data_IF_565458435492
#
_entry.id   IF_565458435492
#
_cell.length_a   1.000
_cell.length_b   1.000
_cell.length_c   1.000
_cell.angle_alpha   90.00
_cell.angle_beta   90.00
_cell.angle_gamma   90.00
#
_symmetry.space_group_name_H-M   'P 1'
#
loop_
_entity.id
_entity.type
_entity.pdbx_description
1 polymer ?
#
# COMPACT_ATOMS: atom_id res chain seq x y z
N UNK A 1 -18.79 -54.68 -65.39
CA UNK A 1 -18.18 -55.22 -63.89
C UNK A 1 -17.29 -53.44 -63.74
N UNK A 2 -17.82 -53.41 -62.39
CA UNK A 2 -16.80 -52.37 -61.47
C UNK A 2 -17.35 -52.09 -59.99
N UNK A 3 -16.20 -52.22 -59.66
CA UNK A 3 -16.44 -52.47 -58.18
C UNK A 3 -15.97 -51.13 -57.32
N UNK A 4 -17.48 -51.65 -56.47
CA UNK A 4 -18.01 -50.52 -55.58
C UNK A 4 -17.41 -50.89 -53.99
N UNK A 5 -16.22 -50.03 -54.37
CA UNK A 5 -15.38 -49.91 -53.18
C UNK A 5 -15.49 -48.83 -51.77
N UNK A 6 -16.41 -49.30 -50.99
CA UNK A 6 -16.69 -48.78 -49.89
C UNK A 6 -15.83 -48.77 -48.76
N UNK A 7 -15.31 -47.30 -48.51
CA UNK A 7 -14.20 -47.45 -47.76
C UNK A 7 -14.95 -47.16 -46.29
N UNK A 8 -14.96 -48.47 -45.23
CA UNK A 8 -15.39 -48.91 -44.00
C UNK A 8 -14.90 -48.02 -43.38
N UNK A 9 -15.72 -46.83 -42.66
CA UNK A 9 -16.23 -45.44 -41.76
C UNK A 9 -15.75 -46.33 -40.77
N UNK A 10 -14.42 -46.21 -39.38
CA UNK A 10 -14.60 -46.41 -38.24
C UNK A 10 -15.31 -45.33 -37.75
N UNK A 11 -16.65 -46.18 -37.34
CA UNK A 11 -17.49 -45.86 -35.96
C UNK A 11 -16.44 -44.79 -35.14
N UNK A 12 -16.10 -43.75 -34.91
CA UNK A 12 -15.93 -42.88 -33.29
C UNK A 12 -17.05 -43.12 -32.97
N UNK A 13 -16.92 -43.47 -31.32
CA UNK A 13 -17.50 -43.92 -30.25
C UNK A 13 -17.90 -42.44 -30.17
N UNK A 14 -19.41 -41.86 -29.78
CA UNK A 14 -19.52 -40.27 -29.25
C UNK A 14 -19.25 -40.68 -27.81
N UNK A 15 -19.50 -39.59 -27.19
CA UNK A 15 -19.19 -39.55 -26.22
C UNK A 15 -20.62 -39.10 -25.70
N UNK A 16 -20.66 -39.55 -24.08
CA UNK A 16 -22.30 -39.75 -23.71
C UNK A 16 -22.87 -38.81 -23.19
N UNK A 17 -23.74 -38.35 -22.54
CA UNK A 17 -24.24 -37.58 -22.11
C UNK A 17 -24.14 -37.41 -20.49
N UNK A 18 -24.27 -38.89 -20.31
CA UNK A 18 -24.22 -39.26 -18.87
C UNK A 18 -22.69 -38.81 -17.91
N UNK A 19 -21.55 -39.23 -18.99
CA UNK A 19 -20.09 -39.12 -18.90
C UNK A 19 -19.79 -37.42 -18.52
N UNK A 20 -20.37 -36.66 -19.20
CA UNK A 20 -20.46 -34.92 -19.31
C UNK A 20 -20.94 -34.45 -18.16
N UNK A 21 -22.02 -35.32 -17.55
CA UNK A 21 -23.01 -34.77 -16.83
C UNK A 21 -22.39 -34.95 -15.15
N UNK A 22 -21.72 -36.48 -15.03
CA UNK A 22 -20.78 -36.92 -13.95
C UNK A 22 -19.81 -35.93 -13.68
N UNK A 23 -19.10 -35.42 -14.55
CA UNK A 23 -17.98 -34.23 -14.95
C UNK A 23 -18.48 -33.29 -14.31
N UNK A 24 -19.31 -32.75 -14.19
CA UNK A 24 -19.88 -31.34 -14.35
C UNK A 24 -19.89 -30.93 -12.38
N UNK A 25 -20.42 -32.14 -12.22
CA UNK A 25 -21.20 -32.36 -10.98
C UNK A 25 -19.69 -32.60 -10.00
N UNK A 26 -18.95 -33.50 -10.26
CA UNK A 26 -17.41 -33.56 -9.69
C UNK A 26 -16.91 -31.84 -9.67
N UNK A 27 -16.72 -31.19 -10.77
CA UNK A 27 -16.16 -29.93 -10.76
C UNK A 27 -16.54 -29.16 -9.80
N UNK A 28 -17.84 -29.09 -9.69
CA UNK A 28 -19.18 -28.20 -8.77
C UNK A 28 -18.95 -28.54 -7.59
N UNK A 29 -18.88 -29.86 -7.29
CA UNK A 29 -18.58 -30.10 -5.64
C UNK A 29 -16.95 -29.20 -5.31
N UNK A 30 -16.33 -29.55 -5.56
CA UNK A 30 -14.67 -29.07 -5.99
C UNK A 30 -14.55 -27.63 -5.76
N UNK A 31 -15.30 -26.88 -6.76
CA UNK A 31 -15.61 -25.56 -6.97
C UNK A 31 -15.92 -25.04 -5.73
N UNK A 32 -17.30 -25.24 -5.21
CA UNK A 32 -17.51 -25.15 -3.96
C UNK A 32 -16.87 -24.63 -2.51
N UNK A 33 -15.62 -25.53 -2.64
CA UNK A 33 -14.73 -25.41 -1.51
C UNK A 33 -13.25 -24.72 -2.05
N UNK A 34 -13.14 -24.88 -2.82
CA UNK A 34 -12.05 -24.33 -3.65
C UNK A 34 -12.12 -22.73 -3.77
N UNK A 35 -13.03 -22.37 -4.61
CA UNK A 35 -13.47 -21.24 -4.68
C UNK A 35 -12.72 -19.95 -3.74
N UNK A 36 -13.59 -19.97 -2.25
CA UNK A 36 -13.77 -19.34 -1.46
C UNK A 36 -12.40 -19.01 -0.34
N UNK A 37 -11.78 -20.47 -0.62
CA UNK A 37 -9.99 -20.19 -0.34
C UNK A 37 -9.05 -19.71 -1.44
N UNK A 38 -9.31 -20.11 -1.96
CA UNK A 38 -8.49 -19.26 -3.29
C UNK A 38 -8.42 -17.91 -3.34
N UNK A 39 -9.59 -17.30 -3.27
CA UNK A 39 -10.12 -15.72 -2.91
C UNK A 39 -8.98 -15.20 -2.05
N UNK A 40 -9.17 -15.66 -0.01
CA UNK A 40 -8.59 -15.70 0.51
C UNK A 40 -7.10 -15.70 0.13
N UNK A 41 -6.80 -16.47 -0.20
CA UNK A 41 -5.23 -16.64 -0.14
C UNK A 41 -4.95 -15.52 -1.46
N UNK A 42 -5.39 -15.35 -2.91
CA UNK A 42 -5.73 -13.68 -3.66
C UNK A 42 -5.24 -12.60 -2.44
N UNK A 43 -6.75 -12.63 -1.72
CA UNK A 43 -6.54 -11.20 -1.16
C UNK A 43 -5.41 -11.35 0.01
N UNK A 44 -4.37 -12.11 0.37
CA UNK A 44 -3.80 -12.37 1.39
C UNK A 44 -2.12 -11.93 1.13
N UNK A 45 -2.07 -12.21 -0.59
CA UNK A 45 -1.21 -12.06 -1.44
C UNK A 45 -1.22 -10.30 -2.19
N UNK A 46 -2.32 -9.86 -2.07
CA UNK A 46 -2.53 -8.06 -2.37
C UNK A 46 -2.31 -7.95 -1.03
N UNK A 47 -2.25 -7.84 0.00
CA UNK A 47 -2.17 -7.32 1.63
C UNK A 47 -0.20 -7.04 1.35
N UNK A 48 0.16 -8.36 1.20
CA UNK A 48 1.51 -8.82 0.80
C UNK A 48 2.50 -7.89 -0.20
N UNK A 49 1.74 -7.87 -1.25
CA UNK A 49 2.08 -6.52 -2.00
C UNK A 49 2.14 -5.35 -1.85
N UNK A 50 1.07 -5.01 -1.11
CA UNK A 50 0.90 -3.56 -0.42
C UNK A 50 1.75 -3.35 0.62
N UNK A 51 2.06 -4.57 1.35
CA UNK A 51 3.61 -4.43 2.14
C UNK A 51 4.87 -4.07 1.73
N UNK A 52 4.21 -4.35 0.59
CA UNK A 52 6.22 -4.35 -0.54
C UNK A 52 6.17 -3.12 -0.65
N UNK A 53 4.93 -2.17 -1.14
CA UNK A 53 5.46 -1.22 -1.32
C UNK A 53 6.05 0.17 -0.45
N UNK A 54 5.44 -0.27 1.34
CA UNK A 54 5.79 0.44 2.38
C UNK A 54 7.97 0.01 2.81
N UNK A 55 8.01 -0.78 1.70
CA UNK A 55 9.11 -1.83 1.82
C UNK A 55 10.23 -0.67 0.52
N UNK A 56 9.38 -0.52 -0.74
CA UNK A 56 10.34 0.40 -1.18
C UNK A 56 9.90 2.02 -0.87
N UNK A 57 9.23 2.38 -0.29
CA UNK A 57 9.50 3.65 0.22
C UNK A 57 10.13 3.75 1.31
N UNK A 58 10.74 2.84 2.52
CA UNK A 58 11.18 2.87 3.19
C UNK A 58 12.85 2.55 2.67
N UNK A 59 13.38 1.87 1.51
CA UNK A 59 14.72 2.17 0.83
C UNK A 59 14.50 3.29 0.40
N UNK A 60 13.65 3.82 -0.57
CA UNK A 60 13.72 5.02 -0.88
C UNK A 60 14.61 6.17 0.25
N UNK A 61 13.62 6.42 1.11
CA UNK A 61 13.95 7.37 2.27
C UNK A 61 15.52 6.99 2.42
N UNK A 62 15.40 6.06 3.15
CA UNK A 62 17.00 5.53 3.34
C UNK A 62 18.23 5.72 2.24
N UNK A 63 17.76 5.28 1.25
CA UNK A 63 19.20 5.88 -0.10
C UNK A 63 18.66 7.72 0.18
N UNK A 64 17.76 8.72 0.14
CA UNK A 64 18.19 9.77 -0.42
C UNK A 64 18.83 10.12 1.10
N UNK A 65 17.99 9.89 2.36
CA UNK A 65 18.99 10.04 3.18
C UNK A 65 20.80 9.79 3.29
N UNK A 66 21.42 8.39 3.10
CA UNK A 66 22.58 8.67 2.43
C UNK A 66 23.28 10.19 1.79
N UNK A 67 22.17 10.33 0.43
CA UNK A 67 22.80 11.00 -0.26
C UNK A 67 22.83 12.58 0.04
N UNK A 68 22.19 12.63 1.11
CA UNK A 68 22.15 14.17 1.46
C UNK A 68 23.09 14.02 2.42
N UNK A 69 23.66 13.10 3.23
CA UNK A 69 24.82 13.31 4.14
C UNK A 69 25.96 13.30 3.61
N UNK A 70 26.02 13.01 1.88
CA UNK A 70 27.25 12.76 1.39
C UNK A 70 27.76 14.41 0.87
N UNK A 71 26.68 15.29 1.13
CA UNK A 71 26.25 16.26 0.45
C UNK A 71 26.16 17.81 1.46
N UNK A 72 26.65 16.75 2.85
CA UNK A 72 26.66 17.89 4.01
C UNK A 72 25.46 18.39 4.75
N UNK A 73 24.87 18.23 4.01
CA UNK A 73 22.76 18.31 4.33
C UNK A 73 22.25 18.08 5.15
N UNK A 74 21.30 17.99 6.04
CA UNK A 74 20.80 17.09 6.80
C UNK A 74 19.13 17.15 6.11
N UNK A 75 18.75 15.84 5.64
CA UNK A 75 17.59 15.74 5.18
C UNK A 75 16.82 16.43 5.53
N UNK A 76 16.72 16.24 7.07
CA UNK A 76 15.42 16.43 7.94
C UNK A 76 15.32 18.08 8.07
N UNK A 77 16.41 18.67 7.98
CA UNK A 77 16.44 20.55 7.98
C UNK A 77 15.70 20.75 6.75
N UNK A 78 15.68 20.26 5.44
CA UNK A 78 15.39 20.64 4.23
C UNK A 78 13.91 20.28 4.20
N UNK A 79 13.02 19.13 5.40
CA UNK A 79 11.74 18.41 5.71
C UNK A 79 11.44 19.48 6.31
N UNK A 80 11.44 20.78 6.23
CA UNK A 80 10.38 21.81 7.29
C UNK A 80 8.49 21.32 7.27
N UNK A 81 8.55 20.79 7.93
CA UNK A 81 6.85 21.15 8.09
C UNK A 81 6.48 22.63 8.28
N UNK A 82 5.96 23.10 8.00
CA UNK A 82 5.43 24.20 7.83
C UNK A 82 4.06 24.53 8.41
N UNK A 83 3.66 23.94 9.69
CA UNK A 83 2.55 23.72 10.61
C UNK A 83 2.56 23.97 11.52
N UNK A 84 3.28 24.79 12.53
CA UNK A 84 3.27 24.49 13.86
C UNK A 84 4.42 25.03 14.76
N UNK A 85 4.77 26.81 14.16
CA UNK A 85 5.44 27.55 15.05
C UNK A 85 4.56 28.29 15.68
N UNK A 86 4.84 28.50 16.88
CA UNK A 86 3.62 28.88 17.86
C UNK A 86 2.02 28.05 18.07
N UNK A 87 2.38 27.62 19.46
CA UNK A 87 1.45 27.46 20.58
C UNK A 87 1.31 25.69 20.82
N UNK A 88 1.90 25.52 21.92
CA UNK A 88 2.27 23.94 22.15
C UNK A 88 3.12 23.19 21.44
N UNK A 89 4.89 23.48 22.14
CA UNK A 89 5.80 22.51 22.12
C UNK A 89 6.04 21.79 20.65
N UNK A 90 5.99 21.80 19.65
CA UNK A 90 5.62 21.62 18.16
C UNK A 90 7.26 20.90 18.03
N UNK A 91 6.75 19.43 17.48
CA UNK A 91 7.92 18.73 16.55
C UNK A 91 8.56 19.33 15.40
N UNK A 92 9.45 19.25 15.07
CA UNK A 92 10.48 19.30 13.67
C UNK A 92 9.92 17.86 13.30
N UNK A 93 10.16 18.05 11.39
CA UNK A 93 10.14 16.66 11.20
C UNK A 93 11.13 15.66 11.69
N UNK A 94 12.51 16.30 12.44
CA UNK A 94 12.98 15.09 12.89
C UNK A 94 12.35 14.78 14.27
N UNK A 95 11.61 15.79 14.82
CA UNK A 95 11.08 15.33 16.68
C UNK A 95 10.25 14.47 16.05
N UNK A 96 9.30 14.42 14.83
CA UNK A 96 8.36 13.46 14.61
C UNK A 96 9.18 12.52 13.89
N UNK A 97 10.07 12.37 13.23
CA UNK A 97 10.63 10.80 12.77
C UNK A 97 11.51 10.04 14.26
N UNK A 98 11.73 10.97 14.95
CA UNK A 98 12.45 10.35 16.54
C UNK A 98 11.20 9.98 17.15
N UNK A 99 9.53 10.43 16.88
CA UNK A 99 8.94 9.96 18.12
C UNK A 99 8.02 8.57 17.56
N UNK A 100 7.11 8.45 18.77
CA UNK A 100 6.50 7.11 18.44
C UNK A 100 5.21 7.39 17.57
N UNK A 101 5.17 8.52 17.35
CA UNK A 101 3.67 8.89 16.11
C UNK A 101 4.04 9.04 14.96
N UNK A 102 5.52 9.32 14.35
CA UNK A 102 6.04 9.48 13.48
C UNK A 102 5.92 10.62 12.53
N UNK A 103 6.71 10.89 11.17
CA UNK A 103 6.17 11.90 10.35
C UNK A 103 4.87 11.21 9.71
N UNK A 104 3.77 11.44 9.45
CA UNK A 104 2.95 11.56 8.27
C UNK A 104 2.99 11.82 6.97
N UNK A 105 3.44 11.31 5.90
CA UNK A 105 3.70 12.40 4.79
C UNK A 105 1.96 12.14 4.05
N UNK A 106 1.15 11.42 3.88
CA UNK A 106 -0.18 12.15 3.58
C UNK A 106 -0.83 11.12 4.23
N UNK A 107 -2.54 11.32 4.07
CA UNK A 107 -3.66 10.43 4.93
C UNK A 107 -4.07 10.30 3.88
N UNK A 108 -5.06 9.18 4.25
CA UNK A 108 -5.83 8.39 3.21
C UNK A 108 -7.61 8.34 3.99
N UNK A 109 -8.39 9.05 3.39
CA UNK A 109 -9.45 9.11 3.68
C UNK A 109 -10.17 8.11 3.01
N UNK A 110 -11.10 7.45 3.79
CA UNK A 110 -11.32 6.21 3.39
C UNK A 110 -12.94 5.97 3.88
N UNK A 111 -13.66 6.75 3.19
CA UNK A 111 -15.44 6.65 2.49
C UNK A 111 -15.78 5.73 2.10
N UNK A 112 -16.63 5.12 3.00
CA UNK A 112 -17.51 3.59 2.18
C UNK A 112 -17.95 4.12 0.83
N UNK A 113 -18.55 5.03 0.42
CA UNK A 113 -19.03 4.98 -0.75
C UNK A 113 -18.57 6.39 -1.36
N UNK A 114 -17.16 6.91 -1.47
CA UNK A 114 -16.18 7.27 -2.31
C UNK A 114 -14.94 6.98 -3.22
N UNK A 115 -14.59 6.94 -3.71
CA UNK A 115 -13.29 6.32 -4.28
C UNK A 115 -12.14 7.35 -3.17
N UNK A 116 -11.22 6.15 -2.44
CA UNK A 116 -10.00 6.40 -1.60
C UNK A 116 -9.74 7.76 -2.04
N UNK A 117 -9.58 9.11 -0.95
CA UNK A 117 -9.19 10.02 -0.89
C UNK A 117 -7.68 10.69 -0.17
N UNK A 118 -7.04 11.56 -1.18
CA UNK A 118 -5.66 11.63 -0.27
C UNK A 118 -5.44 12.89 0.23
N UNK A 119 -4.82 13.41 1.31
CA UNK A 119 -4.77 14.44 1.69
C UNK A 119 -3.17 14.87 2.58
N UNK A 120 -3.20 16.27 3.17
CA UNK A 120 -1.82 16.56 3.76
C UNK A 120 -2.06 15.87 4.86
N UNK A 121 -0.65 15.45 5.22
CA UNK A 121 -1.08 15.09 7.20
C UNK A 121 0.02 15.92 7.40
N UNK A 122 0.98 15.33 8.28
CA UNK A 122 2.36 16.04 8.56
C UNK A 122 2.84 16.96 7.89
N UNK A 123 3.68 16.31 6.65
CA UNK A 123 3.93 17.23 5.36
C UNK A 123 2.55 18.02 4.62
N UNK A 124 3.12 19.23 4.48
CA UNK A 124 2.68 20.14 3.76
C UNK A 124 2.67 19.72 2.07
N UNK A 125 1.64 20.50 1.54
CA UNK A 125 1.66 20.52 -0.15
C UNK A 125 3.34 20.76 -1.00
N UNK A 126 3.66 21.38 -0.49
CA UNK A 126 5.09 21.90 -1.14
C UNK A 126 6.02 20.98 -0.70
N UNK A 127 6.35 20.31 -0.02
CA UNK A 127 7.17 19.01 0.34
C UNK A 127 6.69 17.94 -0.25
N UNK A 128 5.52 17.85 -0.54
CA UNK A 128 4.64 16.54 -1.38
C UNK A 128 5.03 17.08 -2.55
N UNK A 129 5.11 18.22 -2.92
CA UNK A 129 4.91 18.89 -4.86
C UNK A 129 6.61 19.02 -5.38
N UNK A 130 7.33 19.58 -4.24
CA UNK A 130 9.03 19.23 -4.58
C UNK A 130 9.66 18.71 -3.64
N UNK A 131 11.53 18.32 -3.95
CA UNK A 131 12.52 18.11 -2.29
C UNK A 131 11.95 16.95 -2.13
N UNK A 132 13.24 16.54 -0.88
CA UNK A 132 13.10 15.32 -0.62
C UNK A 132 12.24 14.54 -0.27
N UNK A 133 10.87 14.64 0.22
CA UNK A 133 9.96 14.32 0.27
C UNK A 133 9.29 13.63 -0.69
N UNK A 134 9.31 14.72 -1.88
CA UNK A 134 8.32 14.12 -3.39
C UNK A 134 9.23 13.73 -4.12
N UNK A 135 10.51 13.41 -4.41
CA UNK A 135 11.33 13.22 -5.01
C UNK A 135 11.22 11.35 -4.31
N UNK A 136 11.10 10.84 -3.09
CA UNK A 136 11.52 9.62 -2.24
C UNK A 136 10.23 8.98 -2.79
N UNK A 137 9.21 10.09 -2.80
CA UNK A 137 7.59 9.21 -2.89
C UNK A 137 7.84 8.68 -4.22
N UNK A 138 8.05 9.64 -5.42
CA UNK A 138 8.14 9.30 -6.48
C UNK A 138 8.49 8.15 -6.80
N UNK A 139 10.29 7.97 -6.05
CA UNK A 139 10.76 6.62 -6.50
C UNK A 139 9.88 5.63 -5.95
N UNK A 140 10.03 5.27 -5.04
CA UNK A 140 8.86 4.48 -3.98
C UNK A 140 7.23 3.84 -4.76
N UNK A 141 6.97 4.98 -6.07
CA UNK A 141 5.75 4.98 -6.53
C UNK A 141 4.57 5.29 -5.56
N UNK A 142 4.98 6.18 -5.06
CA UNK A 142 4.02 7.00 -3.79
C UNK A 142 3.28 8.55 -5.22
N UNK A 143 4.58 8.82 -6.43
CA UNK A 143 4.51 10.11 -6.61
C UNK A 143 3.24 10.50 -7.68
N UNK A 144 2.68 9.86 -8.13
CA UNK A 144 0.80 10.46 -8.41
C UNK A 144 0.02 10.89 -7.45
N UNK A 145 0.39 10.41 -5.94
CA UNK A 145 -0.37 10.38 -4.73
C UNK A 145 0.21 11.79 -4.39
N UNK A 146 1.42 12.00 -3.99
CA UNK A 146 2.12 13.05 -3.96
C UNK A 146 2.34 14.26 -4.41
N UNK A 147 2.46 14.42 -5.79
CA UNK A 147 1.77 15.30 -6.93
C UNK A 147 0.40 15.91 -6.73
N UNK A 148 -0.39 14.70 -6.75
CA UNK A 148 -1.81 14.99 -6.76
C UNK A 148 -2.05 15.58 -5.22
N UNK A 149 -1.78 15.26 -4.54
CA UNK A 149 -1.38 16.01 -2.87
C UNK A 149 -1.31 17.88 -2.97
N UNK A 150 -0.12 17.99 -3.11
CA UNK A 150 1.02 18.56 -3.39
C UNK A 150 0.63 19.83 -4.52
N UNK A 151 0.11 18.97 -5.68
CA UNK A 151 -0.61 19.67 -7.11
C UNK A 151 -1.97 20.68 -6.26
N UNK A 152 -2.81 20.00 -5.73
CA UNK A 152 -4.53 20.51 -4.83
C UNK A 152 -4.03 21.50 -5.28
N UNK A 153 -5.06 22.26 -5.69
CA UNK A 153 -5.31 23.97 -5.48
C UNK A 153 -6.63 23.96 -4.33
N UNK A 154 -7.15 23.58 -3.57
CA UNK A 154 -7.71 23.35 -2.23
C UNK A 154 -6.69 23.44 -0.87
N UNK A 155 -7.26 24.96 -0.34
CA UNK A 155 -5.87 24.56 1.01
C UNK A 155 -5.65 23.21 1.22
N UNK A 156 -6.74 22.18 1.55
CA UNK A 156 -6.67 21.21 2.38
C UNK A 156 -5.49 19.75 1.83
N UNK A 157 -5.52 20.25 0.16
CA UNK A 157 -4.69 19.44 -0.37
C UNK A 157 -5.35 17.81 -1.05
N UNK A 158 -6.99 17.90 -0.73
CA UNK A 158 -7.29 16.81 -1.56
C UNK A 158 -6.95 16.12 -3.46
N UNK A 159 -6.55 14.98 -2.63
CA UNK A 159 -6.48 14.50 -4.46
C UNK A 159 -7.54 13.03 -4.44
N UNK A 160 -8.03 12.51 -5.44
CA UNK A 160 -8.98 11.48 -5.94
C UNK A 160 -8.44 10.67 -6.94
N UNK A 161 -8.87 9.84 -6.92
CA UNK A 161 -8.95 8.75 -7.83
C UNK A 161 -8.01 8.13 -8.16
N UNK A 162 -7.11 8.13 -6.82
CA UNK A 162 -5.76 7.31 -7.30
C UNK A 162 -5.97 6.03 -6.42
N UNK A 163 -5.43 4.84 -7.25
CA UNK A 163 -5.30 3.74 -6.39
C UNK A 163 -3.78 3.32 -6.21
N UNK A 164 -3.49 3.50 -4.56
CA UNK A 164 -2.00 3.42 -4.30
C UNK A 164 -1.93 1.46 -3.94
N UNK A 165 -3.41 0.88 -3.52
CA UNK A 165 -3.42 -0.40 -2.98
C UNK A 165 -4.17 -1.63 -3.15
N UNK A 166 -3.63 -2.71 -3.71
CA UNK A 166 -4.54 -3.58 -5.00
C UNK A 166 -5.01 -4.80 -3.67
N UNK A 167 -4.96 -4.41 -2.69
CA UNK A 167 -5.90 -5.22 -1.13
C UNK A 167 -6.88 -4.15 -0.87
N UNK A 168 -7.93 -5.03 -0.65
CA UNK A 168 -9.03 -4.55 0.05
C UNK A 168 -8.75 -3.95 1.40
N UNK A 169 -7.53 -4.34 2.13
CA UNK A 169 -6.83 -3.68 3.61
C UNK A 169 -7.62 -2.48 3.76
N UNK A 170 -7.20 -1.59 3.04
CA UNK A 170 -7.56 -0.19 3.65
C UNK A 170 -9.06 0.47 3.07
N UNK A 171 -10.50 -1.15 2.63
CA UNK A 171 -11.57 -0.20 2.65
C UNK A 171 -12.34 -0.94 4.11
N UNK A 172 -11.33 -1.34 5.48
CA UNK A 172 -11.86 -1.79 5.89
C UNK A 172 -11.14 -1.07 7.15
N UNK A 173 -10.72 -0.41 7.27
CA UNK A 173 -9.62 -0.18 8.70
C UNK A 173 -10.66 0.30 9.77
N UNK A 174 -10.02 -0.55 11.07
CA UNK A 174 -10.47 -0.57 11.91
C UNK A 174 -11.39 0.36 13.16
N UNK A 175 -12.39 1.29 12.26
CA UNK A 175 -12.45 2.59 12.98
C UNK A 175 -12.06 3.47 12.38
N UNK A 176 -10.54 3.79 12.04
CA UNK A 176 -9.88 5.06 11.78
C UNK A 176 -10.53 5.06 10.12
N UNK A 177 -10.95 6.22 9.52
CA UNK A 177 -11.45 6.52 8.43
C UNK A 177 -10.90 7.32 7.85
N UNK A 178 -9.73 7.21 8.53
CA UNK A 178 -8.06 8.75 7.69
C UNK A 178 -6.83 7.94 8.25
N UNK A 179 -6.39 6.53 7.92
CA UNK A 179 -5.24 6.14 7.79
C UNK A 179 -3.94 7.16 7.19
N UNK A 180 -3.00 7.12 8.18
CA UNK A 180 -1.69 7.91 7.54
C UNK A 180 -0.69 7.09 7.20
N UNK A 181 0.06 7.18 5.75
CA UNK A 181 1.06 6.83 5.87
C UNK A 181 2.13 7.71 6.36
N UNK A 182 3.23 7.02 7.27
CA UNK A 182 3.75 7.44 8.37
C UNK A 182 5.40 6.74 7.80
N UNK A 183 6.11 7.54 8.24
CA UNK A 183 7.47 6.99 8.22
C UNK A 183 8.15 7.73 9.70
N UNK A 184 9.30 6.82 10.05
CA UNK A 184 10.41 7.35 11.22
C UNK A 184 11.30 6.80 11.35
N UNK A 185 12.42 7.01 11.83
CA UNK A 185 13.71 6.62 12.19
C UNK A 185 13.73 5.26 13.67
N UNK A 186 14.22 4.73 12.59
CA UNK A 186 14.20 2.92 13.11
C UNK A 186 14.94 3.12 14.76
N UNK A 187 13.96 2.60 16.16
CA UNK A 187 14.39 3.03 17.48
C UNK A 187 14.64 4.43 17.85
N UNK A 188 14.05 5.22 16.81
CA UNK A 188 13.74 6.77 17.20
C UNK A 188 15.65 7.06 16.88
N UNK A 189 16.59 6.67 16.33
CA UNK A 189 18.02 6.72 16.61
C UNK A 189 17.82 7.28 14.97
N UNK A 190 18.55 8.82 14.70
CA UNK A 190 18.61 9.35 13.71
C UNK A 190 19.70 9.52 12.57
N UNK A 191 20.89 8.84 13.33
CA UNK A 191 22.33 8.43 13.07
C UNK A 191 22.06 6.64 12.29
N UNK A 192 21.11 6.33 12.36
CA UNK A 192 20.75 5.34 11.87
C UNK A 192 21.34 4.71 10.10
N UNK A 193 20.23 5.67 9.77
CA UNK A 193 20.04 6.13 7.98
C UNK A 193 18.79 4.85 7.99
N UNK A 194 18.14 4.30 8.96
CA UNK A 194 17.09 3.46 8.72
C UNK A 194 16.09 3.80 9.40
N UNK A 195 14.83 3.54 8.53
CA UNK A 195 13.62 4.39 8.94
C UNK A 195 12.47 3.14 8.85
N UNK A 196 11.70 2.65 9.64
CA UNK A 196 10.25 2.42 9.51
C UNK A 196 8.99 3.06 8.66
N UNK A 197 8.71 2.77 7.89
CA UNK A 197 7.35 3.03 6.87
C UNK A 197 6.19 2.29 7.67
N UNK A 198 4.89 2.74 8.15
CA UNK A 198 3.86 1.88 8.24
C UNK A 198 2.16 3.01 8.05
N UNK A 199 1.95 2.21 7.94
CA UNK A 199 0.29 2.73 8.01
C UNK A 199 -0.54 2.75 9.27
N UNK A 200 -1.15 4.05 9.66
CA UNK A 200 -2.06 3.44 10.56
C UNK A 200 -1.57 5.00 11.82
N UNK A 201 -1.96 4.45 13.07
CA UNK A 201 -1.84 5.09 14.77
C UNK A 201 -0.47 5.91 14.66
N UNK A 202 0.19 5.43 15.77
CA UNK A 202 0.89 5.27 15.96
C UNK A 202 2.00 3.74 15.78
N UNK A 203 3.45 4.11 16.27
CA UNK A 203 4.25 3.01 16.04
C UNK A 203 4.06 1.34 16.69
N UNK A 204 2.71 1.44 17.37
CA UNK A 204 2.81 -0.05 18.07
C UNK A 204 1.16 0.19 18.09
N UNK A 205 1.03 0.87 16.95
CA UNK A 205 -0.78 0.86 16.61
C UNK A 205 -1.05 0.97 15.07
N UNK A 206 0.00 0.09 14.12
CA UNK A 206 0.06 0.34 12.91
C UNK A 206 -1.18 -0.58 12.21
N UNK A 207 -1.89 -0.52 11.07
CA UNK A 207 -2.90 -0.94 10.70
C UNK A 207 -2.72 -2.67 10.64
N UNK A 208 -3.26 -3.26 11.01
CA UNK A 208 -3.42 -5.25 10.33
C UNK A 208 -5.19 -5.60 9.80
N UNK A 209 -4.47 -5.48 8.74
CA UNK A 209 -5.22 -6.56 7.53
C UNK A 209 -6.02 -7.29 7.71
N UNK A 210 -7.04 -7.45 7.17
CA UNK A 210 -8.59 -8.32 7.36
C UNK A 210 -7.54 -9.79 7.30
N UNK A 211 -6.73 -10.17 6.17
CA UNK A 211 -5.62 -11.60 6.21
C UNK A 211 -4.70 -11.82 7.32
N UNK A 212 -4.28 -10.86 8.23
CA UNK A 212 -3.67 -10.63 9.55
C UNK A 212 -2.53 -9.86 8.71
N UNK A 213 -2.18 -9.24 7.49
CA UNK A 213 -0.69 -8.18 7.25
C UNK A 213 -0.60 -7.19 8.02
N UNK A 214 0.52 -6.94 8.70
CA UNK A 214 0.80 -5.69 10.21
C UNK A 214 1.28 -4.60 8.78
N UNK A 215 0.90 -3.91 8.17
CA UNK A 215 1.02 -2.50 7.71
C UNK A 215 2.27 -2.19 8.24
N UNK A 216 3.64 -2.68 8.61
CA UNK A 216 4.33 -1.57 9.10
C UNK A 216 5.69 -2.83 8.40
N UNK A 217 6.95 -1.66 8.18
CA UNK A 217 7.84 -2.06 7.97
C UNK A 217 9.00 -3.09 8.91
N UNK A 218 8.64 -2.68 10.36
CA UNK A 218 9.08 -3.67 11.56
C UNK A 218 8.91 -4.88 11.76
N UNK A 219 7.59 -4.76 10.83
CA UNK A 219 6.97 -6.03 11.18
C UNK A 219 5.74 -6.37 12.09
N UNK A 220 5.57 -7.37 12.75
CA UNK A 220 4.22 -7.59 13.30
C UNK A 220 4.39 -6.54 14.78
N UNK A 221 5.24 -6.57 15.49
CA UNK A 221 5.83 -5.83 16.80
C UNK A 221 4.86 -4.63 16.63
N UNK A 222 4.86 -4.29 15.38
CA UNK A 222 4.40 -2.47 15.38
C UNK A 222 2.32 -2.94 15.63
N UNK A 223 1.89 -4.23 15.46
CA UNK A 223 0.37 -4.08 14.91
C UNK A 223 0.32 -4.99 16.37
N UNK A 224 0.38 -4.48 17.91
CA UNK A 224 -0.12 -4.65 19.02
C UNK A 224 -1.64 -4.75 19.56
#
# INVERSE_FOLDING_TARGET
MDIENRKKGRSKRGFTVIELMVVIVIINLLSGVALPQLTGYIERTKEKMDLMKLFYLKHSVERGLYELEGTGSKAVDTASVSGGEQYYGWKTAENWLKDKSGLGLFRMNLRKDNPVRFNTARLQKNELKSGFWADMLKEAGFGAVAQGVGGSKDGNGWAYGLSLFTSKTLTWSAGDTNPQLKVRWTNGNPNSHSVDVYIGGDWNDALRGRMGTCFSTYGDGACK
#
